data_IF_521532489359
#
_entry.id   IF_521532489359
#
_cell.length_a   1.000
_cell.length_b   1.000
_cell.length_c   1.000
_cell.angle_alpha   90.00
_cell.angle_beta   90.00
_cell.angle_gamma   90.00
#
_symmetry.space_group_name_H-M   'P 1'
#
loop_
_entity.id
_entity.type
_entity.pdbx_description
1 polymer ?
#
# COMPACT_ATOMS: atom_id res chain seq x y z
N UNK A 1 -3.65 8.69 -13.52
CA UNK A 1 -5.37 8.42 -12.87
C UNK A 1 -5.12 7.18 -12.32
N UNK A 2 -4.60 6.17 -12.42
CA UNK A 2 -4.53 4.77 -12.25
C UNK A 2 -3.45 4.75 -10.99
N UNK A 3 -2.32 5.33 -10.81
CA UNK A 3 -1.46 5.24 -9.81
C UNK A 3 -1.66 5.53 -8.86
N UNK A 4 -2.57 6.90 -8.28
CA UNK A 4 -3.29 7.91 -7.11
C UNK A 4 -4.28 6.49 -7.10
N UNK A 5 -4.79 6.29 -7.86
CA UNK A 5 -6.34 5.13 -7.03
C UNK A 5 -5.49 3.81 -6.64
N UNK A 6 -4.13 3.32 -7.15
CA UNK A 6 -3.37 1.96 -6.38
C UNK A 6 -3.26 2.32 -5.23
N UNK A 7 -2.69 3.59 -4.99
CA UNK A 7 -1.98 3.96 -3.56
C UNK A 7 -3.42 4.25 -2.79
N UNK A 8 -4.77 4.52 -2.94
CA UNK A 8 -5.69 4.97 -2.08
C UNK A 8 -6.19 3.67 -1.72
N UNK A 9 -6.40 2.83 -3.29
CA UNK A 9 -6.64 1.20 -2.96
C UNK A 9 -5.95 0.43 -1.49
N UNK A 10 -4.54 0.90 -1.70
CA UNK A 10 -3.74 0.01 -1.02
C UNK A 10 -4.20 0.88 0.61
N UNK A 11 -3.73 1.79 1.28
CA UNK A 11 -4.34 2.52 1.65
C UNK A 11 -5.40 2.13 2.88
N UNK A 12 -6.75 1.83 1.97
CA UNK A 12 -8.25 1.55 2.73
C UNK A 12 -8.02 0.17 3.24
N UNK A 13 -7.36 -0.81 2.23
CA UNK A 13 -6.70 -2.27 2.46
C UNK A 13 -6.06 -1.99 3.72
N UNK A 14 -5.19 -1.34 4.28
CA UNK A 14 -4.61 -1.37 5.10
C UNK A 14 -5.39 -1.23 5.93
N UNK A 15 -6.38 0.52 6.41
CA UNK A 15 -7.31 0.79 7.32
C UNK A 15 -7.52 -0.25 7.80
N UNK A 16 -8.47 -0.63 6.75
CA UNK A 16 -9.78 -1.83 6.96
C UNK A 16 -8.91 -3.19 7.80
N UNK A 17 -8.25 -3.59 7.47
CA UNK A 17 -7.18 -5.05 7.88
C UNK A 17 -6.98 -4.40 9.85
N UNK A 18 -6.35 -3.39 9.75
CA UNK A 18 -5.25 -3.19 10.78
C UNK A 18 -5.98 -1.97 11.37
N UNK A 19 -6.54 -1.06 10.87
CA UNK A 19 -7.24 0.45 11.66
C UNK A 19 -6.45 1.30 11.02
N UNK A 20 -7.14 2.47 11.67
CA UNK A 20 -6.56 4.07 11.35
C UNK A 20 -4.94 3.96 11.24
N UNK A 21 -4.61 3.79 12.26
CA UNK A 21 -3.21 3.68 13.22
C UNK A 21 -2.19 3.27 11.90
N UNK A 22 -2.78 2.18 11.91
CA UNK A 22 -1.83 1.44 10.69
C UNK A 22 -1.65 2.28 9.45
N UNK A 23 -2.73 2.68 8.78
CA UNK A 23 -2.77 3.79 7.71
C UNK A 23 -1.72 5.09 7.96
N UNK A 24 -2.46 5.35 9.10
CA UNK A 24 -1.31 6.31 9.79
C UNK A 24 0.06 6.56 9.38
N UNK A 25 0.76 5.09 9.85
CA UNK A 25 2.03 4.69 9.91
C UNK A 25 2.12 3.92 8.56
N UNK A 26 1.87 4.16 7.63
CA UNK A 26 2.06 3.23 6.56
C UNK A 26 1.93 4.58 5.29
N UNK A 27 3.20 4.77 4.72
CA UNK A 27 3.94 6.10 3.90
C UNK A 27 3.78 4.91 2.16
N UNK A 28 3.02 5.00 0.90
CA UNK A 28 3.18 4.63 -0.20
C UNK A 28 3.63 5.87 -1.27
N UNK A 29 4.64 5.99 -2.23
CA UNK A 29 5.03 7.27 -2.43
C UNK A 29 5.51 6.15 -4.04
N UNK A 30 4.71 7.40 -5.29
CA UNK A 30 5.06 6.69 -6.39
C UNK A 30 6.52 7.42 -6.99
N UNK A 31 7.70 6.36 -7.23
CA UNK A 31 9.01 7.05 -7.63
C UNK A 31 9.03 7.14 -8.86
N UNK A 32 8.48 6.64 -9.82
CA UNK A 32 8.46 6.44 -11.58
C UNK A 32 7.83 5.68 -12.41
N UNK A 33 7.09 5.69 -13.58
CA UNK A 33 6.44 4.63 -14.28
C UNK A 33 5.41 3.79 -13.28
N UNK A 34 5.82 2.90 -12.96
CA UNK A 34 5.06 1.64 -12.71
C UNK A 34 5.48 1.51 -11.06
N UNK A 35 6.33 2.26 -10.49
CA UNK A 35 7.44 1.78 -9.31
C UNK A 35 6.48 2.58 -8.45
N UNK A 36 6.72 2.25 -7.06
CA UNK A 36 6.24 2.72 -5.50
C UNK A 36 7.66 2.59 -4.58
N UNK A 37 7.88 3.32 -3.68
CA UNK A 37 8.13 3.04 -2.46
C UNK A 37 7.01 2.36 -1.10
N UNK A 38 7.24 1.51 -0.45
CA UNK A 38 5.78 1.35 0.30
C UNK A 38 6.53 0.94 1.37
N UNK A 39 6.07 1.44 2.75
CA UNK A 39 6.71 1.60 4.30
C UNK A 39 5.59 1.39 4.80
N UNK A 40 5.76 0.07 5.46
CA UNK A 40 4.37 -0.10 5.99
C UNK A 40 4.81 -0.01 7.89
N UNK A 41 3.53 0.35 8.74
CA UNK A 41 3.78 0.34 9.88
C UNK A 41 4.56 -0.78 10.78
N UNK A 42 4.14 -1.76 10.52
CA UNK A 42 5.22 -2.95 11.06
C UNK A 42 6.51 -3.27 10.52
N UNK A 43 6.64 -2.54 9.40
CA UNK A 43 8.01 -2.66 8.44
C UNK A 43 9.13 -1.43 8.88
N UNK A 44 10.12 -2.19 9.14
CA UNK A 44 11.28 -1.62 9.56
C UNK A 44 12.12 -0.95 8.24
N UNK A 45 11.73 -1.80 7.37
CA UNK A 45 12.58 -1.01 6.00
C UNK A 45 11.32 -0.79 4.76
N UNK A 46 11.63 0.78 4.19
CA UNK A 46 10.53 0.56 2.66
C UNK A 46 10.82 -0.41 1.76
N UNK A 47 10.01 -0.55 1.47
CA UNK A 47 10.33 -2.00 0.48
C UNK A 47 10.08 -0.92 -0.93
N UNK A 48 10.70 -1.39 -2.38
CA UNK A 48 10.08 -1.50 -3.46
C UNK A 48 8.86 -1.90 -4.08
N UNK A 49 8.38 -1.83 -4.75
CA UNK A 49 7.21 -2.81 -5.23
C UNK A 49 6.55 -1.90 -6.45
N UNK A 50 6.30 -2.91 -7.52
CA UNK A 50 5.28 -2.65 -8.67
C UNK A 50 4.00 -2.08 -8.86
N UNK A 51 3.43 -1.90 -9.22
CA UNK A 51 1.89 -1.71 -9.95
C UNK A 51 0.82 -2.74 -9.36
N UNK A 52 1.88 -4.12 -9.86
CA UNK A 52 0.87 -5.48 -9.92
C UNK A 52 1.24 -5.76 -8.44
N UNK A 53 2.52 -5.54 -8.26
CA UNK A 53 2.76 -5.89 -6.81
C UNK A 53 1.59 -5.34 -5.37
N UNK A 54 1.90 -4.07 -5.93
CA UNK A 54 0.83 -3.43 -4.81
C UNK A 54 -0.62 -3.53 -5.18
N UNK A 55 -0.77 -4.05 -6.24
CA UNK A 55 -2.58 -4.08 -6.36
C UNK A 55 -2.67 -5.69 -5.85
N UNK A 56 -1.63 -6.67 -5.57
CA UNK A 56 -2.10 -8.12 -5.69
C UNK A 56 -1.83 -8.04 -3.76
N UNK A 57 -0.97 -7.11 -3.07
CA UNK A 57 -1.13 -6.84 -1.93
C UNK A 57 -2.30 -6.30 -1.34
N UNK A 58 -2.97 -5.07 -2.16
CA UNK A 58 -4.06 -4.58 -1.99
C UNK A 58 -5.38 -6.00 -1.53
N UNK A 59 -5.31 -6.58 -2.68
CA UNK A 59 -6.46 -8.18 -2.74
C UNK A 59 -6.25 -8.76 -1.37
N UNK A 60 -4.63 -8.90 -1.08
CA UNK A 60 -4.51 -9.98 -0.37
C UNK A 60 -5.01 -9.76 1.64
N UNK A 61 -4.81 -8.00 1.36
CA UNK A 61 -5.41 -7.15 2.42
C UNK A 61 -6.62 -7.39 2.99
N UNK A 62 -7.45 -7.10 1.74
CA UNK A 62 -9.17 -7.38 1.64
C UNK A 62 -9.61 -8.31 1.86
N UNK A 63 -9.18 -9.39 1.44
CA UNK A 63 -9.45 -10.98 1.11
C UNK A 63 -9.38 -11.51 2.96
N UNK A 64 -8.75 -10.62 3.46
CA UNK A 64 -8.08 -11.48 5.03
C UNK A 64 -8.69 -10.01 5.62
N UNK A 65 -9.34 -9.13 5.84
CA UNK A 65 -10.23 -8.59 6.54
C UNK A 65 -11.27 -8.58 7.00
#
# INVERSE_FOLDING_TARGET
>A
MAIHEAITTYLDAVEKKYGADARKHTEVKHRGGTTFVLKQAESLHAQIVDLGRLNQMSKHLQNHA
#
